data_IF_410150004780
#
_entry.id   IF_410150004780
#
_cell.length_a   1.000
_cell.length_b   1.000
_cell.length_c   1.000
_cell.angle_alpha   90.00
_cell.angle_beta   90.00
_cell.angle_gamma   90.00
#
_symmetry.space_group_name_H-M   'P 1'
#
loop_
_entity.id
_entity.type
_entity.pdbx_description
1 polymer ?
#
# COMPACT_ATOMS: atom_id res chain seq x y z
N UNK A 1 59.60 2.20 10.60
CA UNK A 1 58.30 1.70 11.66
C UNK A 1 56.99 1.87 11.15
N UNK A 2 57.42 3.03 9.88
CA UNK A 2 55.97 3.80 9.34
C UNK A 2 55.00 2.45 8.42
N UNK A 3 56.02 2.09 7.27
CA UNK A 3 55.40 1.84 6.06
C UNK A 3 54.28 0.42 6.54
N UNK A 4 54.95 -0.51 7.43
CA UNK A 4 54.09 -2.06 7.66
C UNK A 4 52.70 -1.27 8.32
N UNK A 5 52.95 -0.40 9.10
CA UNK A 5 51.78 0.40 9.97
C UNK A 5 50.36 0.98 8.93
N UNK A 6 50.86 1.58 7.84
CA UNK A 6 50.01 2.35 6.61
C UNK A 6 49.45 1.26 5.89
N UNK A 7 50.47 0.34 5.89
CA UNK A 7 49.50 -0.98 5.03
C UNK A 7 48.62 -1.87 5.27
N UNK A 8 48.56 -2.03 6.49
CA UNK A 8 47.94 -2.75 7.47
C UNK A 8 46.86 -2.24 7.45
N UNK A 9 46.31 -1.08 7.78
CA UNK A 9 45.24 0.24 8.04
C UNK A 9 45.05 0.09 6.63
N UNK A 10 45.27 0.83 5.67
CA UNK A 10 44.53 0.58 3.94
C UNK A 10 43.99 -0.97 4.07
N UNK A 11 44.51 -2.18 4.20
CA UNK A 11 43.83 -3.18 3.78
C UNK A 11 42.27 -3.60 4.84
N UNK A 12 42.45 -3.09 6.30
CA UNK A 12 41.08 -3.06 6.81
C UNK A 12 40.16 -2.19 6.44
N UNK A 13 40.60 -1.21 5.79
CA UNK A 13 39.98 -0.27 5.43
C UNK A 13 38.76 -0.50 3.74
N UNK A 14 40.11 -1.59 3.57
CA UNK A 14 39.81 -2.20 1.69
C UNK A 14 38.40 -3.12 2.68
N UNK A 15 38.74 -3.48 3.29
CA UNK A 15 37.82 -4.89 3.98
C UNK A 15 36.20 -4.61 4.16
N UNK A 16 36.46 -3.98 5.12
CA UNK A 16 35.63 -3.11 5.47
C UNK A 16 34.96 -2.33 4.19
N UNK A 17 35.20 -1.79 3.27
CA UNK A 17 34.08 -1.36 2.42
C UNK A 17 33.59 -2.34 1.74
N UNK A 18 34.52 -3.12 1.31
CA UNK A 18 33.78 -4.57 0.43
C UNK A 18 32.43 -5.18 1.03
N UNK A 19 32.94 -5.57 2.71
CA UNK A 19 31.67 -5.65 3.38
C UNK A 19 30.43 -4.63 3.59
N UNK A 20 30.63 -3.55 3.70
CA UNK A 20 29.67 -2.77 3.17
C UNK A 20 28.79 -2.78 2.35
N UNK A 21 29.72 -3.01 0.82
CA UNK A 21 28.78 -2.91 -0.65
C UNK A 21 28.62 -4.18 -0.18
N UNK A 22 29.18 -5.46 0.17
CA UNK A 22 28.22 -6.39 0.22
C UNK A 22 26.33 -6.76 1.25
N UNK A 23 26.62 -5.91 1.97
CA UNK A 23 25.74 -5.45 2.96
C UNK A 23 24.27 -4.89 2.18
N UNK A 24 24.76 -3.71 1.79
CA UNK A 24 24.51 -2.75 0.60
C UNK A 24 23.61 -3.71 -0.69
N UNK A 25 24.26 -4.23 -1.04
CA UNK A 25 23.90 -5.61 -2.27
C UNK A 25 22.62 -6.20 -1.72
N UNK A 26 22.65 -6.82 -0.52
CA UNK A 26 21.76 -7.63 0.01
C UNK A 26 20.25 -7.01 0.38
N UNK A 27 20.92 -5.66 0.30
CA UNK A 27 19.64 -5.09 1.51
C UNK A 27 19.00 -4.36 0.02
N UNK A 28 19.31 -3.98 -1.23
CA UNK A 28 18.78 -4.05 -2.27
C UNK A 28 18.33 -5.37 -3.09
N UNK A 29 19.02 -6.24 -3.00
CA UNK A 29 18.32 -7.09 -3.12
C UNK A 29 17.03 -7.99 -2.50
N UNK A 30 17.18 -7.81 -1.16
CA UNK A 30 15.94 -8.08 -0.48
C UNK A 30 14.35 -6.85 -0.70
N UNK A 31 14.99 -5.69 -0.56
CA UNK A 31 13.87 -5.04 -1.22
C UNK A 31 13.06 -4.98 -2.46
N UNK A 32 14.34 -5.30 -3.42
CA UNK A 32 13.78 -6.11 -5.34
C UNK A 32 12.91 -7.17 -5.40
N UNK A 33 12.37 -7.75 -3.84
CA UNK A 33 12.39 -8.81 -4.25
C UNK A 33 10.94 -8.92 -3.30
N UNK A 34 11.19 -8.29 -2.45
CA UNK A 34 10.04 -7.39 -1.14
C UNK A 34 9.18 -6.72 -2.45
N UNK A 35 9.29 -5.80 -3.44
CA UNK A 35 8.45 -5.03 -4.27
C UNK A 35 7.90 -5.65 -5.19
N UNK A 36 8.76 -6.88 -5.89
CA UNK A 36 8.02 -7.96 -6.83
C UNK A 36 6.86 -8.71 -6.02
N UNK A 37 7.28 -9.38 -4.58
CA UNK A 37 6.04 -9.98 -3.76
C UNK A 37 5.50 -9.32 -3.58
N UNK A 38 5.31 -7.91 -3.60
CA UNK A 38 3.98 -6.74 -2.88
C UNK A 38 3.04 -6.70 -4.39
N UNK A 39 3.61 -6.49 -5.09
CA UNK A 39 2.92 -6.16 -6.41
C UNK A 39 2.09 -7.59 -6.55
N UNK A 40 2.82 -8.46 -6.71
CA UNK A 40 2.04 -9.99 -7.26
C UNK A 40 1.30 -10.32 -6.13
N UNK A 41 1.27 -9.73 -4.57
CA UNK A 41 0.24 -10.20 -3.86
C UNK A 41 -1.28 -9.30 -3.70
N UNK A 42 -1.05 -7.99 -4.14
CA UNK A 42 -1.83 -6.26 -4.76
C UNK A 42 -2.86 -7.57 -5.81
N UNK A 43 -1.94 -7.63 -6.87
CA UNK A 43 -2.71 -8.35 -8.34
C UNK A 43 -3.63 -9.41 -7.59
N UNK A 44 -3.37 -10.30 -6.86
CA UNK A 44 -3.87 -11.55 -6.63
C UNK A 44 -4.99 -11.13 -5.29
N UNK A 45 -4.88 -10.19 -4.70
CA UNK A 45 -5.99 -9.76 -3.84
C UNK A 45 -7.13 -9.17 -4.48
N UNK A 46 -6.73 -7.86 -5.20
CA UNK A 46 -7.58 -7.18 -6.19
C UNK A 46 -8.45 -8.14 -6.87
N UNK A 47 -7.86 -9.40 -7.58
CA UNK A 47 -8.79 -10.57 -7.62
C UNK A 47 -9.86 -11.37 -7.14
N UNK A 48 -9.24 -11.48 -5.82
CA UNK A 48 -9.72 -12.02 -5.20
C UNK A 48 -10.87 -11.40 -3.80
N UNK A 49 -10.37 -10.08 -4.02
CA UNK A 49 -11.44 -9.18 -3.20
C UNK A 49 -11.89 -7.85 -3.83
N UNK A 50 -12.64 -8.54 -5.16
CA UNK A 50 -13.14 -7.26 -5.54
C UNK A 50 -14.11 -5.89 -5.08
N UNK A 51 -13.68 -4.69 -4.93
CA UNK A 51 -14.56 -3.23 -4.04
C UNK A 51 -15.95 -4.04 -4.71
N UNK A 52 -16.78 -4.01 -3.88
CA UNK A 52 -18.36 -3.77 -3.77
C UNK A 52 -18.36 -2.25 -4.56
N UNK A 53 -19.29 -2.32 -5.32
CA UNK A 53 -19.98 -1.15 -5.93
C UNK A 53 -19.25 -0.85 -7.01
N UNK A 54 -18.98 0.48 -7.54
CA UNK A 54 -18.80 0.93 -9.04
C UNK A 54 -18.03 2.14 -9.13
N UNK A 55 -17.44 2.26 -10.52
CA UNK A 55 -16.59 3.51 -10.52
C UNK A 55 -17.15 4.45 -11.63
N UNK A 56 -17.76 5.67 -11.09
CA UNK A 56 -18.59 6.64 -11.55
C UNK A 56 -17.64 7.28 -12.06
N UNK A 57 -17.78 7.63 -13.23
CA UNK A 57 -16.86 9.13 -14.20
C UNK A 57 -17.23 10.12 -13.73
N UNK A 58 -16.76 11.31 -13.15
CA UNK A 58 -17.13 12.79 -12.86
C UNK A 58 -16.39 13.81 -13.43
N UNK A 59 -15.58 13.24 -14.95
CA UNK A 59 -15.49 14.26 -16.02
C UNK A 59 -13.34 14.56 -15.49
N UNK A 60 -13.33 13.06 -15.81
CA UNK A 60 -11.49 13.07 -16.17
C UNK A 60 -11.28 12.52 -15.10
N UNK A 61 -11.71 11.77 -14.03
CA UNK A 61 -11.32 10.84 -13.08
C UNK A 61 -12.70 10.05 -12.79
N UNK A 62 -12.08 9.08 -11.90
CA UNK A 62 -13.56 8.47 -11.25
C UNK A 62 -13.70 7.59 -10.15
N UNK A 63 -14.49 8.09 -9.55
CA UNK A 63 -14.77 7.78 -7.89
C UNK A 63 -15.29 6.27 -7.79
N UNK A 64 -15.23 6.03 -6.94
CA UNK A 64 -15.87 4.98 -6.34
C UNK A 64 -16.94 5.25 -5.37
N UNK A 65 -17.88 4.77 -5.71
CA UNK A 65 -19.18 4.70 -5.31
C UNK A 65 -20.38 3.12 -4.47
N UNK A 66 -20.30 2.81 -3.45
CA UNK A 66 -20.97 1.72 -3.10
C UNK A 66 -22.54 1.69 -2.59
N UNK A 67 -23.43 1.72 -3.39
CA UNK A 67 -24.65 2.35 -2.74
C UNK A 67 -25.42 0.93 -2.26
N UNK A 68 -26.45 0.87 -1.75
CA UNK A 68 -26.96 -0.08 -0.44
C UNK A 68 -28.20 -0.10 0.03
N UNK A 69 -29.34 -0.93 0.19
CA UNK A 69 -30.79 -0.06 0.60
C UNK A 69 -31.23 0.20 -0.52
N UNK A 70 -32.52 0.76 -0.22
CA UNK A 70 -33.60 1.56 -1.09
C UNK A 70 -34.41 2.55 -0.42
N UNK A 71 -34.61 3.38 -1.25
CA UNK A 71 -35.80 4.46 -0.81
C UNK A 71 -35.47 5.72 -0.89
N UNK A 72 -36.46 6.77 -0.04
CA UNK A 72 -35.92 8.36 -0.49
C UNK A 72 -36.15 9.11 1.34
N UNK A 73 -35.16 9.78 1.30
CA UNK A 73 -34.06 10.54 1.01
C UNK A 73 -32.66 9.21 0.57
N UNK A 74 -31.72 9.60 -0.78
CA UNK A 74 -30.75 9.11 -0.10
C UNK A 74 -29.70 9.45 0.76
N UNK A 75 -28.86 8.77 1.47
CA UNK A 75 -28.30 8.87 2.58
C UNK A 75 -26.77 9.29 1.80
N UNK A 76 -26.09 9.93 1.75
CA UNK A 76 -24.47 10.34 1.55
C UNK A 76 -23.90 9.91 2.34
N UNK A 77 -22.79 8.96 2.86
CA UNK A 77 -21.36 8.92 3.67
C UNK A 77 -20.13 8.72 3.03
N UNK A 78 -19.46 10.06 3.71
CA UNK A 78 -18.04 10.02 3.23
C UNK A 78 -17.15 9.61 4.21
N UNK A 79 -15.90 9.04 3.48
CA UNK A 79 -14.84 9.24 4.39
C UNK A 79 -13.89 9.92 4.46
N UNK A 80 -13.42 10.61 6.16
CA UNK A 80 -12.67 11.80 6.07
C UNK A 80 -11.70 11.73 5.66
N UNK A 81 -10.58 12.54 5.75
CA UNK A 81 -9.07 12.16 5.27
C UNK A 81 -8.54 11.80 6.06
N UNK A 82 -7.98 10.54 5.01
CA UNK A 82 -7.05 9.44 5.68
C UNK A 82 -7.80 8.40 6.38
N UNK A 83 -9.14 8.29 6.03
CA UNK A 83 -10.22 7.24 6.48
C UNK A 83 -10.25 6.48 4.60
N UNK A 84 -11.12 5.55 5.36
CA UNK A 84 -11.76 4.23 4.37
C UNK A 84 -13.43 3.85 4.28
N UNK A 85 -14.06 3.31 2.99
CA UNK A 85 -15.52 3.44 2.79
C UNK A 85 -15.57 1.98 4.12
N UNK A 86 -14.92 1.22 4.21
CA UNK A 86 -14.87 0.11 5.28
C UNK A 86 -14.73 0.72 6.66
N UNK A 87 -15.13 2.09 7.36
CA UNK A 87 -15.57 2.34 8.52
C UNK A 87 -16.53 2.53 8.69
N UNK A 88 -17.20 2.83 7.68
CA UNK A 88 -18.83 3.07 7.75
C UNK A 88 -19.63 1.64 7.50
N UNK A 89 -18.49 0.54 7.50
CA UNK A 89 -19.72 -0.39 7.21
C UNK A 89 -20.62 -1.23 7.92
N UNK A 90 -20.99 -0.70 9.03
CA UNK A 90 -21.56 -0.98 10.35
C UNK A 90 -23.12 -0.31 10.35
N UNK A 91 -22.52 1.40 10.28
CA UNK A 91 -23.72 2.16 9.78
C UNK A 91 -24.18 2.42 8.45
N UNK A 92 -23.61 1.76 7.63
CA UNK A 92 -24.24 1.49 6.56
C UNK A 92 -25.12 0.55 5.65
N UNK A 93 -24.90 -0.17 6.90
CA UNK A 93 -25.93 -1.66 6.75
C UNK A 93 -27.03 -1.56 7.59
N UNK A 94 -27.02 -0.55 9.05
CA UNK A 94 -27.88 -0.61 9.33
C UNK A 94 -28.98 0.71 8.90
N UNK A 95 -28.37 1.74 8.01
CA UNK A 95 -29.18 2.57 7.41
C UNK A 95 -29.92 2.17 6.19
N UNK A 96 -28.99 1.18 6.03
CA UNK A 96 -29.44 0.84 3.87
C UNK A 96 -31.00 -0.20 4.60
N UNK A 97 -31.32 -0.47 6.06
CA UNK A 97 -32.68 -1.24 6.37
C UNK A 97 -33.75 -0.26 6.05
N UNK A 98 -33.11 0.78 5.77
CA UNK A 98 -34.25 2.14 6.32
C UNK A 98 -34.31 2.95 4.99
N UNK A 99 -33.51 3.47 4.25
CA UNK A 99 -33.21 4.19 3.04
C UNK A 99 -32.40 3.65 2.28
N UNK A 100 -31.87 4.28 1.17
CA UNK A 100 -31.21 4.31 0.47
C UNK A 100 -29.75 4.54 1.08
N UNK A 101 -28.49 4.29 0.82
CA UNK A 101 -27.36 4.80 1.28
C UNK A 101 -26.56 4.41 0.40
N UNK A 102 -25.57 5.77 0.16
CA UNK A 102 -24.31 5.30 -0.75
C UNK A 102 -22.98 5.95 -0.07
#
# INVERSE_FOLDING_TARGET
>A
MNALSTKKEKNKMNTSLIWLGRVVVLIIGLAVVGAIYESVAEAADAKAYPPPGQLVDVGGYRLHINCTGSGSPTVIIEAGHGDWSTTWGFVQDEVAKTTRVC
#
